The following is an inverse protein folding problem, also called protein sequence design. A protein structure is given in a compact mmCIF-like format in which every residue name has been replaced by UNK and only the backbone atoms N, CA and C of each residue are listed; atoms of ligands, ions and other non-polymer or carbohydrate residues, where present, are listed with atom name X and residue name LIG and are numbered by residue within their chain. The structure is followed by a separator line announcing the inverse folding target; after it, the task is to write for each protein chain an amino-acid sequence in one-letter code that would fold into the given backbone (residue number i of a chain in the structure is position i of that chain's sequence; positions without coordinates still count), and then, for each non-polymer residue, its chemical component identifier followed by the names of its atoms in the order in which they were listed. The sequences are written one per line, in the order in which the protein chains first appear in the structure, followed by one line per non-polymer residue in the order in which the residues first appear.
data_IF_505678307983
#
_entry.id   IF_505678307983
#
_cell.length_a   1.000
_cell.length_b   1.000
_cell.length_c   1.000
_cell.angle_alpha   90.00
_cell.angle_beta   90.00
_cell.angle_gamma   90.00
#
_symmetry.space_group_name_H-M   'P 1'
#
loop_
_entity.id
_entity.type
_entity.pdbx_description
1 polymer ?
#
# COMPACT_ATOMS: atom_id res chain seq x y z
N UNK A 1 30.13 4.06 -49.53
CA UNK A 1 30.43 2.60 -49.93
C UNK A 1 30.37 1.37 -48.18
N UNK A 2 30.11 0.47 -48.25
CA UNK A 2 29.31 -0.34 -48.91
C UNK A 2 28.06 -0.94 -48.04
N UNK A 3 26.94 -1.35 -48.41
CA UNK A 3 25.77 -1.62 -48.58
C UNK A 3 25.81 -3.44 -48.77
N UNK A 4 25.44 -4.41 -47.78
CA UNK A 4 25.16 -5.64 -47.87
C UNK A 4 23.75 -6.12 -47.29
N UNK A 5 22.98 -6.26 -48.27
CA UNK A 5 21.64 -6.96 -48.00
C UNK A 5 21.74 -8.11 -48.47
N UNK A 6 20.69 -9.26 -47.83
CA UNK A 6 19.82 -10.30 -48.46
C UNK A 6 20.31 -11.55 -48.05
N UNK A 7 18.85 -12.52 -47.82
CA UNK A 7 18.45 -13.29 -46.88
C UNK A 7 18.35 -14.52 -47.63
N UNK A 8 17.77 -15.57 -46.83
CA UNK A 8 16.99 -16.85 -47.29
C UNK A 8 16.45 -17.41 -46.01
N UNK A 9 14.99 -18.15 -46.17
CA UNK A 9 13.79 -18.92 -46.85
C UNK A 9 14.05 -19.99 -47.14
N UNK A 10 13.65 -21.18 -46.87
CA UNK A 10 12.15 -21.81 -46.68
C UNK A 10 12.46 -23.40 -46.02
N UNK A 11 11.42 -23.69 -45.45
CA UNK A 11 10.84 -24.68 -45.24
C UNK A 11 10.46 -25.56 -44.30
N UNK A 12 8.92 -26.17 -43.94
CA UNK A 12 7.76 -26.38 -44.23
C UNK A 12 7.71 -28.15 -44.22
N UNK A 13 6.80 -28.33 -43.89
CA UNK A 13 6.04 -29.69 -44.10
C UNK A 13 5.00 -30.21 -42.81
N UNK A 14 3.52 -30.01 -43.45
CA UNK A 14 2.43 -30.48 -42.70
C UNK A 14 2.06 -31.56 -43.60
N UNK A 15 1.76 -32.59 -42.71
CA UNK A 15 0.32 -33.91 -43.01
C UNK A 15 -0.30 -34.71 -41.69
N UNK A 16 -1.50 -34.44 -41.47
CA UNK A 16 -2.32 -35.71 -40.97
C UNK A 16 -3.12 -35.90 -42.40
N UNK A 17 -4.14 -36.32 -42.24
CA UNK A 17 -4.64 -37.78 -41.37
C UNK A 17 -4.50 -39.33 -42.43
N UNK A 18 -5.18 -40.49 -41.18
CA UNK A 18 -5.93 -41.29 -41.37
C UNK A 18 -6.38 -42.12 -40.21
N UNK A 19 -7.89 -42.19 -40.08
CA UNK A 19 -8.17 -42.57 -38.86
C UNK A 19 -8.73 -44.16 -38.90
N UNK A 20 -8.53 -44.81 -37.83
CA UNK A 20 -9.40 -46.34 -37.73
C UNK A 20 -10.11 -46.33 -36.96
N UNK A 21 -11.13 -46.57 -36.26
CA UNK A 21 -12.79 -47.07 -36.30
C UNK A 21 -12.49 -48.39 -34.88
N UNK A 22 -12.61 -48.29 -33.99
CA UNK A 22 -12.98 -48.96 -32.69
C UNK A 22 -14.36 -48.89 -31.71
N UNK A 23 -15.69 -49.16 -32.25
CA UNK A 23 -16.30 -49.24 -31.28
C UNK A 23 -15.89 -50.38 -29.99
N UNK A 24 -16.59 -50.27 -29.08
CA UNK A 24 -17.38 -50.33 -27.71
C UNK A 24 -17.02 -51.02 -27.05
N UNK A 25 -17.55 -49.94 -25.88
CA UNK A 25 -18.13 -50.60 -24.43
C UNK A 25 -18.53 -49.76 -23.78
N UNK A 26 -19.90 -48.80 -23.27
CA UNK A 26 -20.28 -47.79 -22.43
C UNK A 26 -19.83 -48.62 -20.53
N UNK A 27 -19.13 -48.01 -20.13
CA UNK A 27 -19.73 -47.95 -18.37
C UNK A 27 -19.75 -46.38 -17.65
N UNK A 28 -20.63 -46.07 -18.05
CA UNK A 28 -21.16 -44.91 -17.00
C UNK A 28 -20.75 -44.67 -15.57
N UNK A 29 -19.70 -43.98 -15.72
CA UNK A 29 -19.36 -43.49 -13.91
C UNK A 29 -19.68 -42.12 -13.79
N UNK A 30 -20.63 -41.70 -12.90
CA UNK A 30 -21.26 -40.53 -12.82
C UNK A 30 -20.09 -39.85 -12.41
N UNK A 31 -19.77 -38.51 -13.37
CA UNK A 31 -19.41 -37.52 -12.98
C UNK A 31 -20.16 -36.65 -11.85
N UNK A 32 -19.57 -37.18 -10.64
CA UNK A 32 -20.32 -35.87 -9.72
C UNK A 32 -20.31 -34.75 -10.16
N UNK A 33 -21.09 -33.72 -9.97
CA UNK A 33 -21.39 -32.56 -10.25
C UNK A 33 -20.30 -32.04 -8.92
N UNK A 34 -19.47 -31.48 -9.64
CA UNK A 34 -18.30 -30.63 -8.67
C UNK A 34 -19.48 -29.20 -8.36
N UNK A 35 -19.82 -29.37 -6.92
CA UNK A 35 -20.79 -28.57 -5.87
C UNK A 35 -19.77 -27.05 -7.01
N UNK A 36 -20.61 -26.20 -7.28
CA UNK A 36 -20.05 -24.90 -7.07
C UNK A 36 -19.43 -24.49 -6.07
N UNK A 37 -18.11 -23.88 -6.14
CA UNK A 37 -17.48 -23.52 -5.36
C UNK A 37 -17.83 -21.93 -5.08
N UNK A 38 -18.74 -21.89 -3.99
CA UNK A 38 -19.33 -20.36 -3.21
C UNK A 38 -17.94 -19.81 -3.52
N UNK A 39 -18.29 -18.70 -4.39
CA UNK A 39 -17.44 -17.30 -4.39
C UNK A 39 -17.54 -16.68 -2.97
N UNK A 40 -16.37 -16.99 -2.22
CA UNK A 40 -16.38 -16.65 -0.88
C UNK A 40 -16.84 -15.11 -0.75
N UNK A 41 -18.08 -14.80 0.42
CA UNK A 41 -18.54 -13.18 -0.19
C UNK A 41 -17.12 -12.41 0.67
N UNK A 42 -17.27 -11.27 0.23
CA UNK A 42 -16.20 -10.61 0.99
C UNK A 42 -17.23 -10.26 2.29
N UNK A 43 -16.43 -10.25 3.18
CA UNK A 43 -16.92 -10.07 4.83
C UNK A 43 -17.19 -8.17 4.44
N UNK A 44 -18.25 -7.90 5.82
CA UNK A 44 -18.69 -6.63 6.01
C UNK A 44 -17.08 -5.77 6.09
N UNK A 45 -17.12 -4.66 5.22
CA UNK A 45 -15.63 -3.64 5.12
C UNK A 45 -15.10 -3.32 6.48
N UNK A 46 -13.79 -2.91 6.72
CA UNK A 46 -13.46 -2.81 7.83
C UNK A 46 -14.46 -1.43 8.12
N UNK A 47 -14.53 -1.68 9.62
CA UNK A 47 -14.62 -0.19 10.71
C UNK A 47 -13.83 0.88 10.47
N UNK A 48 -14.61 2.37 10.24
CA UNK A 48 -14.10 3.45 10.21
C UNK A 48 -13.07 3.78 11.29
N UNK A 49 -12.01 4.42 11.22
CA UNK A 49 -11.00 4.95 12.23
C UNK A 49 -11.87 6.28 13.44
N UNK A 50 -12.03 5.47 14.48
CA UNK A 50 -12.75 5.88 15.42
C UNK A 50 -12.11 7.25 16.14
N UNK A 51 -12.13 8.42 14.72
CA UNK A 51 -10.80 9.38 15.44
C UNK A 51 -11.58 10.32 17.00
N UNK A 52 -13.07 10.90 16.91
CA UNK A 52 -13.13 11.22 18.36
C UNK A 52 -12.48 10.59 19.50
N UNK A 53 -12.74 9.49 19.32
CA UNK A 53 -12.11 8.83 20.78
C UNK A 53 -10.97 8.71 20.70
N UNK A 54 -10.15 8.52 19.58
CA UNK A 54 -8.44 9.07 19.39
C UNK A 54 -8.50 10.17 19.91
N UNK A 55 -8.85 11.55 19.65
CA UNK A 55 -8.63 12.22 20.15
C UNK A 55 -9.28 12.74 21.72
N UNK A 56 -9.86 12.21 22.30
CA UNK A 56 -9.96 12.15 23.43
C UNK A 56 -9.12 11.39 24.26
N UNK A 57 -8.24 10.16 23.64
CA UNK A 57 -7.63 9.49 24.67
C UNK A 57 -6.31 9.92 24.48
N UNK A 58 -6.19 10.54 23.26
CA UNK A 58 -4.28 11.60 23.17
C UNK A 58 -4.81 12.78 24.18
N UNK A 59 -5.70 13.00 24.61
CA UNK A 59 -6.27 14.65 24.94
C UNK A 59 -5.55 15.74 24.24
N UNK A 60 -6.33 15.57 23.19
CA UNK A 60 -5.98 16.74 21.76
C UNK A 60 -6.92 17.81 21.79
N UNK A 61 -6.33 18.67 22.09
CA UNK A 61 -6.67 20.44 22.32
C UNK A 61 -6.50 21.01 20.74
N UNK A 62 -7.33 22.32 20.44
CA UNK A 62 -7.69 22.71 19.64
C UNK A 62 -6.51 23.29 18.24
N UNK A 63 -5.55 23.35 18.98
CA UNK A 63 -3.96 23.41 18.81
C UNK A 63 -3.17 22.79 18.91
N UNK A 64 -3.20 21.29 19.50
CA UNK A 64 -2.22 20.40 20.07
C UNK A 64 -1.74 20.24 18.83
N UNK A 65 -0.08 19.88 18.79
CA UNK A 65 0.64 19.12 17.72
C UNK A 65 0.76 17.55 17.23
N UNK A 66 1.60 17.17 16.87
CA UNK A 66 2.28 16.12 16.98
C UNK A 66 0.72 14.66 16.22
N UNK A 67 0.32 13.85 17.03
CA UNK A 67 -0.82 12.80 16.43
C UNK A 67 -1.76 13.73 16.56
N UNK A 68 -2.00 14.50 17.27
CA UNK A 68 -3.63 15.41 17.58
C UNK A 68 -3.70 16.36 16.31
N UNK A 69 -2.01 16.61 16.03
CA UNK A 69 -2.21 17.35 14.46
C UNK A 69 -3.14 16.89 12.90
N UNK A 70 -2.34 15.44 13.03
CA UNK A 70 -2.45 14.26 12.02
C UNK A 70 -3.83 14.41 12.00
N UNK A 71 -4.89 14.05 13.40
CA UNK A 71 -5.95 13.59 13.89
C UNK A 71 -6.86 14.93 13.26
N UNK A 72 -6.56 15.94 13.66
CA UNK A 72 -7.14 17.21 13.33
C UNK A 72 -7.57 17.27 11.85
N UNK A 73 -6.38 16.65 10.76
CA UNK A 73 -6.38 16.51 9.93
C UNK A 73 -7.41 15.58 8.72
N UNK A 74 -7.11 14.51 9.62
CA UNK A 74 -7.85 12.97 9.19
C UNK A 74 -9.62 13.22 9.21
N UNK A 75 -10.01 14.58 9.74
CA UNK A 75 -11.34 14.57 9.89
C UNK A 75 -11.80 15.31 8.64
N UNK A 76 -11.11 15.46 7.64
CA UNK A 76 -11.27 16.15 6.46
C UNK A 76 -10.24 15.90 5.37
N UNK A 77 -9.73 14.39 5.50
CA UNK A 77 -9.15 13.83 4.33
C UNK A 77 -9.96 13.24 3.72
N UNK A 78 -10.41 13.05 2.41
CA UNK A 78 -10.60 12.29 1.34
C UNK A 78 -10.71 10.85 1.06
N UNK A 79 -10.99 10.58 0.43
CA UNK A 79 -10.63 8.76 -0.11
C UNK A 79 -9.39 8.98 -1.06
N UNK A 80 -8.57 8.18 -0.82
CA UNK A 80 -7.88 8.16 -1.59
C UNK A 80 -7.97 6.59 -2.23
N UNK A 81 -7.09 6.91 -3.82
CA UNK A 81 -7.13 5.39 -4.41
C UNK A 81 -5.29 5.19 -4.33
N UNK A 82 -5.36 3.83 -3.82
CA UNK A 82 -3.59 3.35 -3.56
C UNK A 82 -3.02 2.45 -4.91
N UNK A 83 -3.58 2.90 -5.61
CA UNK A 83 -3.12 2.24 -7.42
C UNK A 83 -2.19 3.78 -8.13
N UNK A 84 -0.88 3.38 -7.23
CA UNK A 84 0.12 4.24 -8.14
C UNK A 84 -0.38 4.21 -9.66
N UNK A 85 -0.01 5.37 -10.50
CA UNK A 85 -0.03 5.57 -11.71
C UNK A 85 1.19 4.95 -12.26
N UNK A 86 2.64 4.94 -12.03
CA UNK A 86 3.47 4.14 -12.21
C UNK A 86 3.21 2.38 -11.45
N UNK A 87 2.23 2.56 -11.18
CA UNK A 87 2.21 1.22 -10.52
C UNK A 87 3.06 0.68 -9.03
N UNK A 88 4.06 1.77 -8.96
CA UNK A 88 4.87 1.57 -7.30
C UNK A 88 4.85 3.53 -7.11
N UNK A 89 4.30 3.66 -6.04
CA UNK A 89 4.12 4.67 -4.89
C UNK A 89 5.07 4.74 -4.33
N UNK A 90 5.49 5.85 -3.37
CA UNK A 90 6.26 6.07 -2.30
C UNK A 90 6.03 7.55 -1.49
N UNK A 91 5.97 7.07 -0.19
CA UNK A 91 6.29 8.94 0.38
C UNK A 91 6.75 8.55 1.43
N UNK A 92 7.15 10.23 1.90
CA UNK A 92 8.37 9.97 3.21
C UNK A 92 7.40 11.34 4.30
N UNK A 93 7.43 10.91 5.18
CA UNK A 93 6.88 11.88 6.78
C UNK A 93 7.35 11.69 7.80
N UNK A 94 6.83 12.91 8.52
CA UNK A 94 6.98 12.46 9.99
C UNK A 94 5.87 11.79 10.73
N UNK A 95 6.03 10.83 11.27
CA UNK A 95 5.07 9.96 11.99
C UNK A 95 5.57 10.35 13.63
N UNK A 96 4.48 10.00 14.67
CA UNK A 96 4.70 9.78 15.87
C UNK A 96 4.51 8.89 16.25
N UNK A 97 5.23 8.63 17.14
CA UNK A 97 5.05 6.90 17.93
C UNK A 97 5.03 7.18 19.17
N UNK A 98 3.45 6.96 19.21
CA UNK A 98 2.60 7.30 20.96
C UNK A 98 2.55 6.00 21.17
N UNK A 99 3.48 6.15 22.66
CA UNK A 99 3.29 4.57 23.46
C UNK A 99 2.80 5.30 25.02
N UNK A 100 2.03 4.85 25.73
CA UNK A 100 1.63 5.24 26.96
C UNK A 100 1.12 7.01 26.98
N UNK A 101 0.97 7.76 26.07
CA UNK A 101 0.14 9.39 26.18
C UNK A 101 1.53 9.82 25.94
N UNK A 102 2.38 9.21 25.47
CA UNK A 102 3.87 10.19 25.19
C UNK A 102 4.04 9.87 23.63
N UNK A 103 4.89 10.50 22.84
CA UNK A 103 4.95 10.42 21.66
C UNK A 103 6.68 10.99 21.52
N UNK A 104 7.06 9.83 20.51
CA UNK A 104 7.98 10.26 19.69
C UNK A 104 8.26 10.92 18.20
N UNK A 105 8.80 11.37 18.04
CA UNK A 105 9.52 11.72 16.22
C UNK A 105 9.80 10.57 15.53
N UNK A 106 8.83 10.19 14.39
CA UNK A 106 9.90 9.12 14.02
C UNK A 106 10.19 9.51 12.35
N UNK A 107 10.80 9.12 11.43
CA UNK A 107 10.59 9.24 9.98
C UNK A 107 9.66 7.93 9.54
N UNK A 108 8.44 8.14 9.12
CA UNK A 108 7.82 6.86 8.81
C UNK A 108 7.70 6.68 7.49
N UNK A 109 7.97 6.15 6.76
CA UNK A 109 7.84 5.42 4.61
C UNK A 109 6.38 4.97 4.49
N UNK A 110 6.20 4.84 3.59
CA UNK A 110 4.92 4.20 2.68
C UNK A 110 4.85 3.99 1.24
N UNK A 111 5.12 2.56 0.84
CA UNK A 111 5.01 2.15 -0.63
C UNK A 111 3.65 1.77 -0.47
N UNK A 112 3.51 2.10 -1.88
CA UNK A 112 2.30 1.22 -3.07
C UNK A 112 2.56 0.32 -3.63
N UNK A 113 2.37 -0.52 -4.28
CA UNK A 113 2.37 -1.22 -5.33
C UNK A 113 1.39 -1.92 -5.65
N UNK A 114 1.06 -1.98 -6.91
CA UNK A 114 -0.13 -2.12 -8.15
C UNK A 114 -0.35 -4.05 -7.94
N UNK A 115 -1.21 -4.43 -7.66
CA UNK A 115 -1.34 -5.73 -7.61
C UNK A 115 -2.18 -6.47 -9.03
N UNK A 116 -1.92 -7.19 -9.80
CA UNK A 116 -2.83 -7.77 -10.62
C UNK A 116 -4.62 -8.18 -10.19
N UNK A 117 -5.42 -7.91 -10.93
CA UNK A 117 -6.64 -8.16 -10.74
C UNK A 117 -7.13 -9.93 -10.22
N UNK A 118 -6.35 -10.48 -10.68
CA UNK A 118 -6.29 -12.04 -10.90
C UNK A 118 -5.65 -12.50 -9.23
N UNK A 119 -4.76 -11.88 -8.26
CA UNK A 119 -4.73 -11.70 -7.50
C UNK A 119 -4.94 -11.32 -6.22
N UNK A 120 -5.96 -10.28 -6.20
CA UNK A 120 -7.32 -9.72 -5.83
C UNK A 120 -8.12 -10.59 -4.88
N UNK A 121 -8.00 -10.91 -3.48
CA UNK A 121 -9.05 -11.31 -2.89
C UNK A 121 -10.26 -10.62 -2.38
N UNK A 122 -11.32 -11.20 -2.50
CA UNK A 122 -12.67 -10.65 -2.47
C UNK A 122 -12.43 -9.88 -1.62
N UNK A 123 -13.43 -8.43 -1.68
CA UNK A 123 -13.38 -7.35 -0.28
C UNK A 123 -11.43 -6.66 -0.62
N UNK A 124 -10.65 -6.87 -1.75
CA UNK A 124 -9.40 -6.33 -1.65
C UNK A 124 -9.55 -5.62 -2.81
N UNK A 125 -8.49 -4.59 -1.80
CA UNK A 125 -7.96 -3.08 -3.41
C UNK A 125 -6.80 -4.10 -4.80
N UNK A 126 -7.05 -3.40 -5.57
CA UNK A 126 -5.41 -3.77 -6.64
C UNK A 126 -4.60 -3.34 -6.62
N UNK A 127 -4.61 -3.10 -4.82
CA UNK A 127 -2.70 -2.64 -4.57
C UNK A 127 -2.60 -3.19 -3.16
N UNK A 128 -1.20 -3.69 -2.99
CA UNK A 128 -0.50 -3.69 -1.30
C UNK A 128 -0.22 -2.20 -0.80
N UNK A 129 -0.07 -1.93 -0.12
CA UNK A 129 0.26 -1.12 1.36
C UNK A 129 1.67 -1.35 1.86
N UNK A 130 2.55 -0.87 1.96
CA UNK A 130 3.60 -1.68 2.89
C UNK A 130 4.15 -0.02 3.80
N UNK A 131 4.17 -0.16 5.03
CA UNK A 131 4.43 1.19 6.04
C UNK A 131 5.73 0.67 6.79
N UNK A 132 6.65 1.28 6.80
CA UNK A 132 8.23 1.67 7.40
C UNK A 132 8.16 2.43 7.82
N UNK A 133 9.71 2.26 8.68
CA UNK A 133 10.50 3.38 9.10
C UNK A 133 12.22 2.82 8.50
N UNK A 134 12.96 4.27 8.61
CA UNK A 134 13.90 4.44 7.95
C UNK A 134 14.69 3.74 10.01
N UNK A 135 15.75 2.61 9.38
CA UNK A 135 16.38 1.53 10.35
C UNK A 135 17.31 2.89 11.03
N UNK A 136 17.81 2.62 11.91
CA UNK A 136 18.67 3.45 12.87
C UNK A 136 20.29 3.41 12.89
N UNK A 137 20.25 2.41 12.26
CA UNK A 137 21.87 2.29 11.50
C UNK A 137 21.88 3.13 9.83
N UNK A 138 21.06 3.18 9.66
CA UNK A 138 20.91 4.71 8.52
C UNK A 138 21.02 5.43 8.70
N UNK A 139 22.25 6.09 9.22
CA UNK A 139 22.97 7.45 9.90
C UNK A 139 22.52 8.37 8.96
N UNK A 140 23.15 8.30 7.73
CA UNK A 140 22.72 9.31 6.83
C UNK A 140 21.78 9.76 6.10
N UNK A 141 21.24 9.03 6.17
CA UNK A 141 19.53 8.90 5.59
C UNK A 141 18.98 9.61 6.42
N UNK A 142 18.79 9.21 8.13
CA UNK A 142 18.13 10.16 9.43
C UNK A 142 18.10 10.71 9.05
N UNK A 143 20.08 11.52 8.59
CA UNK A 143 20.36 12.91 9.35
C UNK A 143 19.27 13.88 7.69
N UNK A 144 18.71 13.02 6.73
CA UNK A 144 18.38 13.62 5.77
C UNK A 144 17.26 13.71 5.59
N UNK A 145 16.47 13.05 5.86
CA UNK A 145 15.23 12.72 6.08
C UNK A 145 14.35 14.41 6.10
N UNK A 146 14.62 14.76 7.53
CA UNK A 146 13.64 16.03 8.39
C UNK A 146 14.16 17.07 7.13
N UNK A 147 14.94 17.36 6.33
CA UNK A 147 15.36 17.85 5.32
C UNK A 147 14.53 17.84 3.79
N UNK A 148 14.09 16.63 3.36
CA UNK A 148 13.26 16.34 2.57
C UNK A 148 11.69 16.53 3.15
N UNK A 149 11.48 15.82 4.14
CA UNK A 149 10.10 16.29 4.40
C UNK A 149 9.43 17.63 4.88
N UNK A 150 10.69 18.79 4.96
CA UNK A 150 10.64 19.53 5.26
C UNK A 150 10.30 20.52 3.78
N UNK A 151 10.79 20.01 2.82
CA UNK A 151 11.28 20.61 1.30
C UNK A 151 9.64 20.00 0.94
N UNK A 152 9.43 18.83 0.99
CA UNK A 152 8.07 18.27 0.15
C UNK A 152 6.64 19.16 1.09
N UNK A 153 7.18 19.12 2.42
CA UNK A 153 5.94 19.99 3.02
C UNK A 153 5.31 21.29 2.44
N UNK A 154 6.51 21.99 1.78
CA UNK A 154 6.21 23.47 0.92
C UNK A 154 6.34 23.21 -0.42
N UNK A 155 5.91 21.72 -0.95
CA UNK A 155 5.59 21.42 -2.28
C UNK A 155 7.27 22.13 -3.07
N UNK A 156 8.08 21.92 -2.22
CA UNK A 156 9.21 22.19 -2.88
C UNK A 156 9.86 20.80 -3.89
N UNK A 157 10.63 20.62 -4.66
CA UNK A 157 11.18 19.33 -5.44
C UNK A 157 12.60 19.14 -4.42
N UNK A 158 13.26 17.65 -3.58
CA UNK A 158 14.17 17.82 -3.10
C UNK A 158 15.13 17.51 -3.81
N UNK A 159 16.29 17.49 -3.36
CA UNK A 159 17.28 17.11 -4.32
C UNK A 159 17.44 16.00 -4.13
N UNK A 160 18.27 15.38 -6.14
CA UNK A 160 18.08 13.84 -6.43
C UNK A 160 19.80 13.12 -5.60
N UNK A 161 20.48 14.41 -5.32
CA UNK A 161 21.88 13.43 -4.20
C UNK A 161 21.14 13.55 -2.73
N UNK A 162 19.71 13.11 -2.31
CA UNK A 162 19.94 13.32 -0.81
C UNK A 162 19.48 12.02 -0.84
N UNK A 163 20.59 11.82 0.06
CA UNK A 163 20.55 10.53 1.01
C UNK A 163 18.72 9.17 0.95
N UNK A 164 18.33 10.20 1.75
CA UNK A 164 16.83 9.67 2.04
C UNK A 164 15.93 9.57 1.03
N UNK A 165 16.38 10.58 -0.32
CA UNK A 165 15.06 9.85 -1.46
C UNK A 165 15.60 9.13 -2.36
N UNK A 166 17.12 8.45 -2.06
CA UNK A 166 18.03 7.90 -2.75
C UNK A 166 17.46 6.60 -2.11
N UNK A 167 17.66 6.18 -1.05
CA UNK A 167 17.24 5.46 -0.18
C UNK A 167 15.94 4.74 -0.45
N UNK A 168 14.98 5.56 -0.59
CA UNK A 168 13.43 5.58 -0.29
C UNK A 168 13.44 4.96 -2.08
N UNK A 169 14.08 5.51 -2.98
CA UNK A 169 13.58 4.68 -4.15
C UNK A 169 14.61 3.49 -4.57
N UNK A 170 15.62 3.44 -3.82
CA UNK A 170 16.52 2.17 -3.81
C UNK A 170 16.00 0.54 -3.42
N UNK A 171 14.77 1.21 -1.61
CA UNK A 171 14.79 0.27 -1.04
C UNK A 171 13.40 -0.52 -1.58
N UNK A 172 14.08 -1.63 -1.10
CA UNK A 172 13.29 -3.18 -2.30
C UNK A 172 12.78 -4.35 -0.89
N UNK A 173 13.52 -4.18 0.19
CA UNK A 173 12.87 -5.32 1.38
C UNK A 173 11.56 -4.24 1.91
N UNK A 174 10.36 -4.56 1.68
CA UNK A 174 8.69 -4.12 1.90
C UNK A 174 7.83 -5.40 2.58
N UNK A 175 7.21 -4.79 3.63
CA UNK A 175 6.94 -6.06 4.26
C UNK A 175 4.99 -5.27 3.31
N UNK A 176 4.88 -6.18 2.13
CA UNK A 176 3.60 -5.58 1.94
C UNK A 176 2.20 -6.32 2.18
N UNK A 177 1.19 -5.65 2.51
CA UNK A 177 0.02 -5.81 3.15
C UNK A 177 -0.83 -5.39 1.99
N UNK A 178 -2.17 -6.68 2.46
CA UNK A 178 -3.39 -6.04 1.41
C UNK A 178 -4.37 -4.99 2.10
N UNK A 179 -4.75 -4.40 1.02
CA UNK A 179 -5.74 -3.19 1.27
C UNK A 179 -6.90 -3.32 0.99
N UNK A 180 -8.17 -2.60 2.40
CA UNK A 180 -9.26 -2.80 1.68
C UNK A 180 -10.03 -1.24 2.00
N UNK A 181 -11.35 -1.19 1.23
CA UNK A 181 -11.70 0.07 1.63
C UNK A 181 -12.24 0.18 3.34
N UNK A 182 -12.68 0.68 3.61
CA UNK A 182 -13.27 0.39 5.10
C UNK A 182 -14.36 2.05 4.78
N UNK A 183 -15.62 1.53 5.64
CA UNK A 183 -16.35 2.52 6.20
C UNK A 183 -15.75 4.21 6.04
N UNK A 184 -16.58 5.15 5.68
CA UNK A 184 -16.52 6.61 5.55
C UNK A 184 -14.96 6.98 4.42
N UNK A 185 -15.03 6.11 3.36
CA UNK A 185 -14.31 5.82 2.21
C UNK A 185 -12.58 6.01 2.42
N UNK A 186 -12.17 5.45 3.90
CA UNK A 186 -11.28 5.67 4.23
C UNK A 186 -10.04 4.11 4.07
N UNK A 187 -9.24 4.43 3.64
CA UNK A 187 -8.37 2.91 3.30
C UNK A 187 -7.77 2.30 4.42
N UNK A 188 -8.20 1.07 4.67
CA UNK A 188 -7.70 -0.19 5.69
C UNK A 188 -6.81 -0.99 5.41
N UNK A 189 -5.42 -0.70 6.00
CA UNK A 189 -4.60 -1.83 5.74
C UNK A 189 -4.62 -2.79 6.45
N UNK A 190 -4.40 -4.47 5.86
CA UNK A 190 -4.19 -5.33 7.13
C UNK A 190 -2.93 -6.16 7.75
N UNK A 191 -2.30 -4.66 8.19
CA UNK A 191 -1.50 -5.03 9.05
C UNK A 191 -1.89 -5.52 10.38
N UNK A 192 -0.98 -5.36 11.57
CA UNK A 192 -0.42 -5.80 12.88
C UNK A 192 -1.44 -4.59 13.71
N UNK A 193 -2.59 -4.71 14.02
CA UNK A 193 -3.76 -3.43 14.82
C UNK A 193 -4.34 -2.49 13.78
N UNK A 194 -3.70 -2.89 12.49
CA UNK A 194 -4.47 -1.95 11.61
C UNK A 194 -4.07 -0.75 10.99
N UNK A 195 -4.15 -0.21 10.24
CA UNK A 195 -3.67 0.70 9.83
C UNK A 195 -4.75 1.79 8.83
N UNK A 196 -5.24 3.03 9.23
CA UNK A 196 -5.94 3.98 8.14
C UNK A 196 -5.09 4.53 7.33
N UNK A 197 -5.79 5.04 6.26
CA UNK A 197 -5.21 5.68 5.47
C UNK A 197 -5.88 6.36 4.62
N UNK A 198 -6.20 8.22 4.54
CA UNK A 198 -6.70 8.49 3.40
C UNK A 198 -5.72 10.06 3.00
N UNK A 199 -6.48 10.64 1.80
CA UNK A 199 -5.58 11.65 1.25
C UNK A 199 -5.96 12.93 1.72
N UNK A 200 -4.75 13.87 1.60
CA UNK A 200 -5.43 15.29 1.26
C UNK A 200 -4.81 15.75 0.05
N UNK A 201 -4.88 17.42 0.30
CA UNK A 201 -4.20 18.03 -1.29
C UNK A 201 -3.05 17.52 -1.71
N UNK A 202 -2.51 17.38 -2.73
CA UNK A 202 -1.28 17.33 -2.99
C UNK A 202 -0.59 16.07 -3.45
N UNK A 203 -1.85 15.32 -3.21
CA UNK A 203 -0.83 13.50 -3.08
C UNK A 203 -0.20 13.54 -1.52
N UNK A 204 -0.30 14.44 -0.34
CA UNK A 204 -0.34 13.45 0.60
C UNK A 204 -1.31 12.89 1.48
N UNK A 205 -0.69 12.13 2.00
CA UNK A 205 -1.24 11.43 2.74
C UNK A 205 -0.90 11.33 4.46
N UNK A 206 -2.52 11.02 5.20
CA UNK A 206 -2.58 11.24 6.75
C UNK A 206 -2.97 9.50 7.24
N UNK A 207 -1.66 8.50 7.91
CA UNK A 207 -1.94 7.99 8.22
C UNK A 207 -2.32 7.52 9.99
N UNK A 208 -2.81 6.27 10.22
CA UNK A 208 -3.05 6.16 11.49
C UNK A 208 -2.99 4.58 11.51
N UNK A 209 -1.34 4.07 12.46
CA UNK A 209 -1.52 2.55 12.67
C UNK A 209 -1.53 2.41 14.14
N UNK A 210 -2.40 1.39 14.37
CA UNK A 210 -2.73 1.33 16.03
C UNK A 210 -1.60 -0.03 15.88
N UNK A 211 -1.23 0.32 17.68
CA UNK A 211 -0.72 -1.17 18.65
C UNK A 211 -1.53 -2.17 18.75
N UNK A 212 -2.00 -3.16 17.76
CA UNK A 212 -2.65 -4.02 18.89
C UNK A 212 -4.57 -3.20 18.69
N UNK A 213 -5.51 -4.58 19.40
CA UNK A 213 -6.05 -4.09 20.56
C UNK A 213 -6.43 -3.77 21.46
N UNK A 214 -5.08 -3.10 21.88
CA UNK A 214 -4.94 -3.16 23.12
C UNK A 214 -5.48 -2.05 24.27
N UNK A 215 -4.79 -2.40 25.66
CA UNK A 215 -5.65 -1.67 26.65
C UNK A 215 -5.72 0.35 26.51
N UNK A 216 -4.46 0.53 25.91
CA UNK A 216 -4.69 2.25 25.19
C UNK A 216 -5.08 2.49 23.75
N UNK A 217 -6.18 2.87 23.64
CA UNK A 217 -6.51 2.58 22.54
C UNK A 217 -6.02 3.55 21.19
N UNK A 218 -5.10 4.70 22.08
CA UNK A 218 -4.69 5.27 20.90
C UNK A 218 -3.00 5.17 20.64
N UNK A 219 -2.42 4.14 21.40
CA UNK A 219 -1.06 3.31 21.05
C UNK A 219 -1.17 3.19 19.73
N UNK A 220 0.32 3.63 18.96
CA UNK A 220 0.20 3.58 17.26
C UNK A 220 1.21 4.56 16.97
N UNK A 221 1.36 4.45 15.29
CA UNK A 221 1.90 5.51 14.68
C UNK A 221 0.42 6.45 14.06
N UNK A 222 1.19 7.65 14.13
CA UNK A 222 0.14 8.66 13.60
C UNK A 222 0.82 9.39 11.99
N UNK A 223 0.86 9.68 11.27
CA UNK A 223 1.77 10.08 10.28
C UNK A 223 1.33 11.38 9.04
N UNK A 224 2.02 12.08 8.86
CA UNK A 224 1.45 13.02 7.77
C UNK A 224 2.65 12.30 6.52
N UNK A 225 1.88 12.13 5.45
CA UNK A 225 3.52 11.32 4.79
C UNK A 225 3.09 12.34 3.18
N UNK A 226 4.46 12.90 2.91
CA UNK A 226 4.50 13.18 1.46
C UNK A 226 4.96 12.41 0.56
N UNK A 227 4.25 12.59 -0.90
CA UNK A 227 4.83 11.87 -2.31
C UNK A 227 6.08 12.06 -2.75
N UNK A 228 6.85 11.06 -2.61
CA UNK A 228 8.23 11.08 -3.65
C UNK A 228 8.34 10.54 -4.54
N UNK A 229 7.69 10.07 -5.31
CA UNK A 229 7.63 9.12 -6.42
C UNK A 229 5.50 8.83 -6.28
N UNK A 230 5.02 8.71 -7.40
CA UNK A 230 3.53 8.15 -7.46
C UNK A 230 3.14 8.13 -8.16
#
# INVERSE_FOLDING_TARGET
SVLVILPLLVSGCDQTPKPTAGASSATATAAGKAKPTTTASAGPPPKALAIKSLKKALKCGPTSPGPCAVLADFDKCNAWNPVARSGDGRWIGTGYVVKQGKFVDEVTVLRTKRVPLTEVGPGQLPAMIAIGHIPEDQTAVMRHAPKVVRALARGDVPKHTNAAVSYLKKRTDWSDNYVMQAEDEQLYVAVDGGAHICGINNQRLLMVRRTGASENAADGVYATLYPVSW
#
